data_IF_035998504388
#
_entry.id   IF_035998504388
#
_cell.length_a   1.000
_cell.length_b   1.000
_cell.length_c   1.000
_cell.angle_alpha   90.00
_cell.angle_beta   90.00
_cell.angle_gamma   90.00
#
_symmetry.space_group_name_H-M   'P 1'
#
loop_
_entity.id
_entity.type
_entity.pdbx_description
1 polymer ?
#
# COMPACT_ATOMS: atom_id res chain seq x y z
N UNK A 1 -7.39 -30.86 17.79
CA UNK A 1 -6.95 -30.07 16.64
C UNK A 1 -7.28 -28.49 16.91
N UNK A 2 -6.96 -27.67 16.85
CA UNK A 2 -7.28 -26.08 17.05
C UNK A 2 -7.50 -25.75 15.34
N UNK A 3 -8.81 -25.30 15.36
CA UNK A 3 -9.05 -24.83 13.46
C UNK A 3 -9.24 -23.51 13.69
N UNK A 4 -8.66 -22.43 13.16
CA UNK A 4 -8.60 -21.14 13.56
C UNK A 4 -9.49 -20.85 11.51
N UNK A 5 -9.99 -19.99 12.02
CA UNK A 5 -11.34 -19.19 11.03
C UNK A 5 -10.74 -17.70 10.98
N UNK A 6 -11.07 -17.06 9.84
CA UNK A 6 -11.36 -15.64 9.27
C UNK A 6 -13.05 -15.60 8.74
N UNK A 7 -13.24 -14.15 9.42
CA UNK A 7 -14.53 -13.95 9.51
C UNK A 7 -14.63 -12.10 9.00
N UNK A 8 -15.38 -12.09 8.28
CA UNK A 8 -15.52 -10.67 8.08
C UNK A 8 -15.86 -10.08 9.04
N UNK A 9 -15.25 -8.71 9.61
CA UNK A 9 -15.20 -8.01 10.71
C UNK A 9 -17.02 -7.00 10.31
N UNK A 10 -17.01 -6.55 9.32
CA UNK A 10 -17.81 -5.69 8.53
C UNK A 10 -19.07 -6.72 8.81
N UNK A 11 -19.22 -7.99 8.57
CA UNK A 11 -20.36 -9.16 8.61
C UNK A 11 -20.78 -9.07 10.08
N UNK A 12 -19.59 -9.52 11.09
CA UNK A 12 -19.65 -9.91 12.33
C UNK A 12 -20.07 -8.32 13.20
N UNK A 13 -19.45 -7.20 13.56
CA UNK A 13 -19.75 -6.32 14.66
C UNK A 13 -20.87 -5.63 13.72
N UNK A 14 -20.92 -5.27 12.26
CA UNK A 14 -21.65 -3.92 11.67
C UNK A 14 -22.90 -4.30 11.12
N UNK A 15 -23.04 -5.82 10.60
CA UNK A 15 -24.06 -5.87 9.82
C UNK A 15 -23.99 -5.28 8.50
N UNK A 16 -23.41 -4.73 8.14
CA UNK A 16 -22.88 -4.05 6.62
C UNK A 16 -22.01 -4.80 5.40
N UNK A 17 -22.00 -6.02 5.81
CA UNK A 17 -21.50 -7.06 4.49
C UNK A 17 -22.62 -8.34 4.75
N UNK A 18 -22.58 -8.60 3.27
CA UNK A 18 -23.28 -9.82 3.63
C UNK A 18 -22.77 -11.02 2.85
N UNK A 19 -21.29 -10.44 3.05
CA UNK A 19 -20.55 -12.42 3.43
C UNK A 19 -20.32 -12.95 4.82
N UNK A 20 -21.13 -13.75 5.36
CA UNK A 20 -21.25 -14.63 6.31
C UNK A 20 -20.35 -15.88 6.54
N UNK A 21 -19.70 -16.42 5.38
CA UNK A 21 -18.86 -17.23 5.37
C UNK A 21 -17.23 -17.24 6.43
N UNK A 22 -17.00 -18.73 6.53
CA UNK A 22 -15.41 -18.74 7.57
C UNK A 22 -15.08 -18.90 6.25
N UNK A 23 -13.38 -18.57 6.39
CA UNK A 23 -12.52 -19.23 5.45
C UNK A 23 -11.22 -19.80 6.39
N UNK A 24 -11.40 -21.35 6.43
CA UNK A 24 -10.00 -21.38 7.12
C UNK A 24 -8.72 -21.35 7.07
N UNK A 25 -8.32 -20.89 8.24
CA UNK A 25 -6.62 -20.10 8.10
C UNK A 25 -5.52 -21.29 7.07
N UNK A 26 -5.83 -22.22 7.65
CA UNK A 26 -4.97 -23.67 6.58
C UNK A 26 -5.63 -23.13 4.67
N UNK A 27 -6.20 -23.03 4.70
CA UNK A 27 -6.75 -22.82 3.36
C UNK A 27 -5.87 -21.52 2.61
N UNK A 28 -5.93 -20.56 3.30
CA UNK A 28 -5.46 -19.06 3.38
C UNK A 28 -3.52 -19.36 3.26
N UNK A 29 -3.17 -20.21 4.23
CA UNK A 29 -1.71 -20.08 4.69
C UNK A 29 -1.25 -21.16 3.44
N UNK A 30 -1.97 -21.86 3.25
CA UNK A 30 -1.46 -22.87 1.73
C UNK A 30 -1.64 -22.45 0.58
N UNK A 31 -2.46 -21.65 -0.07
CA UNK A 31 -2.45 -20.87 -1.15
C UNK A 31 -1.64 -19.66 -0.82
N UNK A 32 -0.95 -18.88 0.49
CA UNK A 32 -0.08 -18.10 0.14
C UNK A 32 1.38 -18.73 -0.15
N UNK A 33 1.96 -20.17 0.42
CA UNK A 33 2.92 -20.50 0.37
C UNK A 33 2.96 -21.22 -0.96
N UNK A 34 2.44 -21.27 -1.39
CA UNK A 34 2.43 -22.06 -2.81
C UNK A 34 2.30 -20.77 -4.05
N UNK A 35 1.42 -19.86 -3.46
CA UNK A 35 1.14 -18.53 -4.87
C UNK A 35 2.52 -16.81 -4.15
N UNK A 36 3.11 -17.28 -3.47
CA UNK A 36 3.11 -16.02 -2.46
C UNK A 36 4.19 -14.93 -3.81
N UNK A 37 5.37 -15.86 -4.53
CA UNK A 37 5.91 -14.84 -5.85
C UNK A 37 5.11 -14.41 -6.79
N UNK A 38 3.86 -15.04 -7.33
CA UNK A 38 2.80 -15.17 -8.27
C UNK A 38 2.45 -14.06 -8.01
N UNK A 39 1.47 -13.69 -6.76
CA UNK A 39 0.61 -12.64 -5.92
C UNK A 39 1.68 -11.33 -5.55
N UNK A 40 2.92 -11.54 -5.85
CA UNK A 40 3.33 -10.30 -5.41
C UNK A 40 4.12 -9.65 -6.76
N UNK A 41 4.31 -10.09 -7.43
CA UNK A 41 4.35 -10.25 -8.91
C UNK A 41 3.21 -9.22 -9.74
N UNK A 42 1.46 -9.93 -9.60
CA UNK A 42 0.69 -9.14 -9.75
C UNK A 42 0.28 -7.66 -8.96
N UNK A 43 0.82 -7.92 -7.52
CA UNK A 43 0.43 -6.88 -6.57
C UNK A 43 1.86 -5.55 -7.18
N UNK A 44 2.69 -5.83 -7.61
CA UNK A 44 4.24 -4.89 -8.88
C UNK A 44 3.43 -4.22 -9.41
N UNK A 45 2.69 -5.41 -10.59
CA UNK A 45 2.12 -4.91 -11.69
C UNK A 45 0.60 -3.57 -11.49
N UNK A 46 0.09 -4.69 -10.62
CA UNK A 46 -1.33 -3.13 -10.15
C UNK A 46 -1.14 -1.97 -9.83
N UNK A 47 0.08 -1.89 -8.75
CA UNK A 47 0.83 -0.62 -8.77
C UNK A 47 1.57 -0.12 -9.67
N UNK A 48 2.11 -0.46 -10.66
CA UNK A 48 2.78 0.24 -11.16
C UNK A 48 1.86 0.74 -12.78
N UNK A 49 0.19 -0.41 -12.75
CA UNK A 49 -0.47 0.77 -13.85
C UNK A 49 -1.48 1.66 -13.19
N UNK A 50 -1.65 1.77 -11.71
CA UNK A 50 -2.23 2.80 -10.36
C UNK A 50 -1.12 4.21 -10.71
N UNK A 51 0.34 3.84 -11.05
CA UNK A 51 1.05 4.70 -11.07
C UNK A 51 1.13 5.30 -12.72
N UNK A 52 1.03 4.82 -13.49
CA UNK A 52 0.74 5.01 -15.18
C UNK A 52 -0.67 5.69 -15.30
N UNK A 53 -1.26 5.48 -14.74
CA UNK A 53 -3.05 6.41 -15.29
C UNK A 53 -2.60 7.27 -13.71
N UNK A 54 -2.30 7.43 -12.67
CA UNK A 54 -2.09 8.67 -12.11
C UNK A 54 -1.65 9.86 -13.07
N UNK A 55 -0.48 9.30 -13.62
CA UNK A 55 0.84 10.23 -14.80
C UNK A 55 -0.19 10.80 -15.84
N UNK A 56 -0.99 10.04 -16.61
CA UNK A 56 -1.60 10.27 -17.60
C UNK A 56 -2.96 11.33 -17.09
N UNK A 57 -3.17 11.26 -15.94
CA UNK A 57 -4.32 12.49 -15.40
C UNK A 57 -3.79 13.75 -14.98
N UNK A 58 -2.57 13.89 -14.87
CA UNK A 58 -2.12 14.97 -14.26
C UNK A 58 -0.58 14.91 -15.41
N UNK A 59 -0.37 15.84 -16.02
CA UNK A 59 1.17 16.84 -16.18
C UNK A 59 1.22 17.25 -15.21
N UNK A 60 2.28 15.77 -14.43
CA UNK A 60 2.32 16.27 -12.99
C UNK A 60 3.38 17.30 -12.75
N UNK A 61 3.87 18.42 -12.65
CA UNK A 61 4.34 19.35 -12.33
C UNK A 61 5.63 18.74 -11.70
N UNK A 62 6.93 18.43 -12.14
CA UNK A 62 7.92 17.86 -11.22
C UNK A 62 8.11 18.66 -9.73
N UNK A 63 8.70 17.96 -8.64
CA UNK A 63 8.95 18.55 -7.44
C UNK A 63 9.81 20.01 -7.73
N UNK A 64 11.06 20.17 -8.73
CA UNK A 64 11.72 20.81 -8.81
C UNK A 64 11.26 21.93 -9.89
N UNK A 65 10.03 22.14 -10.67
CA UNK A 65 8.83 23.32 -10.87
C UNK A 65 8.16 23.95 -9.80
N UNK A 66 7.79 23.08 -8.23
CA UNK A 66 7.11 23.60 -7.71
C UNK A 66 8.01 24.80 -6.77
N UNK A 67 9.06 23.93 -6.45
CA UNK A 67 10.41 24.96 -5.92
C UNK A 67 10.45 26.19 -6.17
N UNK A 68 10.92 25.80 -7.75
CA UNK A 68 10.91 27.25 -9.19
C UNK A 68 9.80 28.35 -9.00
N UNK A 69 9.00 27.72 -8.71
CA UNK A 69 7.89 28.52 -8.52
C UNK A 69 7.58 29.09 -7.02
N UNK A 70 7.72 28.21 -5.94
CA UNK A 70 7.51 29.09 -4.38
C UNK A 70 8.85 30.28 -4.39
N UNK A 71 10.25 30.22 -4.54
CA UNK A 71 11.12 30.41 -5.42
C UNK A 71 10.85 32.52 -6.16
N UNK A 72 9.77 31.91 -7.42
CA UNK A 72 9.71 33.32 -7.99
C UNK A 72 8.48 33.68 -6.57
N UNK A 73 7.39 33.24 -6.30
CA UNK A 73 6.43 33.84 -5.18
C UNK A 73 7.56 34.50 -4.09
N UNK A 74 8.27 34.14 -3.23
CA UNK A 74 9.05 34.72 -2.87
C UNK A 74 10.12 36.29 -3.55
N UNK A 75 10.13 36.10 -4.49
CA UNK A 75 10.72 36.92 -5.31
C UNK A 75 10.13 38.32 -5.23
N UNK A 76 8.49 37.98 -5.34
CA UNK A 76 7.24 38.88 -6.02
C UNK A 76 6.93 39.74 -4.78
N UNK A 77 6.63 38.46 -3.53
CA UNK A 77 6.77 39.54 -1.95
C UNK A 77 7.78 39.82 -1.66
N UNK A 78 8.88 39.98 -2.00
CA UNK A 78 10.42 40.66 -1.47
C UNK A 78 9.95 42.05 -2.42
N UNK A 79 9.75 42.17 -3.70
CA UNK A 79 9.44 43.27 -4.30
C UNK A 79 7.95 44.23 -4.26
N UNK A 80 7.21 43.63 -2.84
CA UNK A 80 6.20 44.33 -2.55
C UNK A 80 5.37 44.41 -3.73
N UNK A 81 5.31 43.21 -4.65
CA UNK A 81 4.37 42.90 -5.91
C UNK A 81 3.44 42.84 -5.57
N UNK A 82 2.82 41.82 -4.32
CA UNK A 82 1.62 40.83 -4.00
C UNK A 82 1.42 40.96 -2.30
N UNK A 83 0.18 40.98 -2.15
CA UNK A 83 0.26 41.49 -0.47
C UNK A 83 0.08 39.61 0.17
N UNK A 84 0.08 40.38 1.45
CA UNK A 84 0.37 39.23 2.67
C UNK A 84 -0.18 37.84 2.33
N UNK A 85 -1.73 38.26 2.28
CA UNK A 85 -2.62 37.04 2.65
C UNK A 85 -2.98 36.26 1.49
N UNK A 86 -2.89 37.04 -0.01
CA UNK A 86 -1.91 36.07 -1.10
C UNK A 86 -0.80 35.28 -0.98
N UNK A 87 0.48 35.91 -0.58
CA UNK A 87 1.22 35.25 -0.75
C UNK A 87 1.32 33.87 0.18
N UNK A 88 0.51 34.06 1.53
CA UNK A 88 0.73 33.12 2.28
C UNK A 88 -0.10 31.98 1.33
N UNK A 89 -1.78 31.85 0.98
CA UNK A 89 -2.45 31.69 0.51
C UNK A 89 -1.35 30.60 -0.26
N UNK A 90 -1.31 31.16 -1.32
CA UNK A 90 0.05 30.33 -2.41
C UNK A 90 1.10 29.36 -2.14
N UNK A 91 1.65 30.27 -1.20
CA UNK A 91 2.66 29.54 -0.66
C UNK A 91 1.73 28.05 0.23
N UNK A 92 1.00 28.24 0.81
CA UNK A 92 0.70 27.21 1.52
C UNK A 92 0.26 25.71 0.52
N UNK A 93 -0.21 25.85 -0.30
CA UNK A 93 -1.01 25.51 -1.21
C UNK A 93 0.42 24.82 -1.88
N UNK A 94 1.33 25.61 -2.57
CA UNK A 94 2.72 24.99 -3.33
C UNK A 94 3.26 24.20 -2.02
N UNK A 95 3.13 24.26 -0.79
CA UNK A 95 4.17 23.67 0.29
C UNK A 95 3.36 22.35 0.42
N UNK A 96 1.96 22.22 0.78
CA UNK A 96 1.10 20.89 0.40
C UNK A 96 1.52 19.94 -0.82
N UNK A 97 1.85 20.68 -2.30
CA UNK A 97 1.82 20.00 -3.11
C UNK A 97 3.24 19.38 -3.49
N UNK A 98 4.48 20.09 -2.25
CA UNK A 98 5.94 19.71 -2.45
C UNK A 98 6.03 18.26 -1.36
N UNK A 99 4.93 18.41 -0.23
CA UNK A 99 5.10 17.52 0.76
C UNK A 99 4.45 16.09 0.02
N UNK A 100 3.63 16.40 -0.51
CA UNK A 100 2.84 15.20 -1.38
C UNK A 100 3.95 14.11 -2.30
N UNK A 101 4.90 15.16 -2.74
CA UNK A 101 5.91 14.33 -4.11
C UNK A 101 7.03 13.54 -2.81
N UNK A 102 6.97 13.67 -1.85
CA UNK A 102 8.13 13.34 -0.45
C UNK A 102 7.68 12.42 0.53
N UNK A 103 5.68 12.39 0.18
CA UNK A 103 4.84 10.99 0.46
C UNK A 103 5.05 10.48 -0.33
N UNK A 104 5.17 10.67 -1.66
CA UNK A 104 5.02 9.23 -2.60
C UNK A 104 6.43 8.29 -2.71
N UNK A 105 7.67 9.34 -2.29
CA UNK A 105 8.67 8.97 -1.86
C UNK A 105 8.90 7.61 -0.71
N UNK A 106 8.63 8.24 0.29
CA UNK A 106 8.40 7.31 1.24
C UNK A 106 7.48 6.10 1.16
N UNK A 107 6.39 5.81 0.10
CA UNK A 107 5.75 5.16 -0.20
C UNK A 107 6.51 3.94 -1.36
N UNK A 108 7.50 4.30 -1.57
CA UNK A 108 8.34 3.42 -2.17
C UNK A 108 9.12 2.18 -1.02
N UNK A 109 8.03 1.71 -0.39
CA UNK A 109 8.20 0.77 0.70
C UNK A 109 9.80 -0.63 0.11
N UNK A 110 10.47 -0.50 0.85
CA UNK A 110 11.55 -1.37 0.59
C UNK A 110 10.68 -2.80 0.50
N UNK A 111 10.68 -3.50 -0.43
CA UNK A 111 10.08 -4.81 -0.84
C UNK A 111 10.96 -5.74 -1.02
N UNK A 112 12.34 -5.65 -0.33
CA UNK A 112 13.81 -6.30 -0.13
C UNK A 112 12.98 -7.61 0.84
N UNK A 113 12.51 -7.17 2.28
CA UNK A 113 12.08 -8.22 3.14
C UNK A 113 11.09 -9.31 2.07
N UNK A 114 10.17 -8.68 1.58
CA UNK A 114 9.09 -9.98 0.75
C UNK A 114 10.50 -10.19 -0.21
N UNK A 115 11.18 -10.07 -1.14
CA UNK A 115 11.96 -10.61 -2.51
C UNK A 115 12.67 -11.29 -1.64
N UNK A 116 13.50 -11.38 -0.31
CA UNK A 116 14.73 -12.20 0.18
C UNK A 116 13.71 -13.27 0.03
N UNK A 117 12.66 -13.07 0.91
CA UNK A 117 11.96 -14.53 1.86
C UNK A 117 10.99 -15.51 -0.06
N UNK A 118 11.78 -15.12 -0.91
CA UNK A 118 10.87 -15.97 -2.64
C UNK A 118 12.05 -16.69 -2.78
N UNK A 119 12.81 -17.03 -1.69
CA UNK A 119 13.86 -18.21 -1.66
C UNK A 119 13.55 -19.55 -1.55
N UNK A 120 14.43 -20.70 -2.24
CA UNK A 120 13.91 -22.39 -2.35
C UNK A 120 13.59 -22.43 -0.79
N UNK A 121 14.12 -21.94 0.51
CA UNK A 121 13.90 -22.44 1.84
C UNK A 121 13.28 -22.02 2.57
N UNK A 122 12.01 -21.20 2.32
CA UNK A 122 11.32 -20.10 2.62
C UNK A 122 9.96 -21.25 3.41
N UNK A 123 9.36 -22.24 2.43
CA UNK A 123 8.52 -23.10 2.71
C UNK A 123 9.24 -23.92 4.48
N UNK A 124 10.24 -24.15 4.07
CA UNK A 124 10.66 -25.57 5.53
C UNK A 124 11.20 -24.37 6.45
N UNK A 125 11.42 -22.86 6.13
CA UNK A 125 12.09 -21.86 7.61
C UNK A 125 10.04 -21.68 8.62
N UNK A 126 9.20 -21.16 7.30
CA UNK A 126 7.76 -21.52 7.56
C UNK A 126 7.33 -22.40 8.42
N UNK A 127 7.43 -23.37 7.76
CA UNK A 127 7.03 -24.79 8.64
C UNK A 127 7.30 -25.11 10.11
N UNK A 128 8.46 -24.48 10.01
CA UNK A 128 9.11 -24.74 11.49
C UNK A 128 8.66 -23.65 13.05
N UNK A 129 7.89 -22.56 12.44
CA UNK A 129 7.43 -21.60 13.19
C UNK A 129 6.45 -22.16 14.01
N UNK A 130 6.22 -21.53 15.61
CA UNK A 130 4.69 -21.95 16.48
C UNK A 130 3.73 -21.11 15.51
N UNK A 131 2.53 -21.26 15.80
CA UNK A 131 1.00 -20.94 14.89
C UNK A 131 1.11 -19.39 15.71
N UNK A 132 1.49 -19.05 16.58
CA UNK A 132 1.98 -17.55 16.84
C UNK A 132 2.18 -16.49 15.91
N UNK A 133 3.77 -17.09 15.57
CA UNK A 133 5.02 -16.60 14.92
C UNK A 133 4.38 -16.65 13.40
N UNK A 134 3.99 -17.82 13.05
CA UNK A 134 3.19 -17.34 11.57
C UNK A 134 2.08 -16.76 11.12
N UNK A 135 1.30 -16.34 12.24
CA UNK A 135 0.29 -14.76 12.25
C UNK A 135 1.05 -13.79 12.35
N UNK A 136 2.33 -13.72 13.10
CA UNK A 136 3.20 -12.40 13.03
C UNK A 136 4.01 -12.06 11.83
N UNK A 137 4.19 -13.32 11.01
CA UNK A 137 4.91 -13.04 9.97
C UNK A 137 3.83 -12.60 9.29
N UNK A 138 3.04 -13.40 8.77
CA UNK A 138 2.55 -12.43 7.64
C UNK A 138 2.01 -11.27 7.60
N UNK A 139 1.16 -10.80 9.14
CA UNK A 139 0.91 -9.59 9.41
C UNK A 139 2.36 -8.90 8.93
N UNK A 140 3.70 -9.14 9.34
CA UNK A 140 4.53 -8.15 8.20
C UNK A 140 4.88 -7.63 7.32
N UNK A 141 4.46 -8.91 6.20
CA UNK A 141 4.50 -8.89 4.47
C UNK A 141 2.68 -8.42 4.10
N UNK A 142 1.94 -8.45 4.62
CA UNK A 142 0.44 -8.92 4.17
C UNK A 142 -0.33 -7.62 4.67
N UNK A 143 -0.62 -6.70 3.80
CA UNK A 143 -1.91 -5.35 3.81
C UNK A 143 -3.26 -5.82 4.70
N UNK A 144 -3.65 -6.85 3.45
CA UNK A 144 -5.18 -6.85 3.45
C UNK A 144 -5.28 -8.66 1.80
N UNK A 145 -5.54 -9.38 2.68
CA UNK A 145 -5.85 -10.88 1.42
C UNK A 145 -7.35 -10.25 0.74
N UNK A 146 -7.71 -10.10 -0.49
CA UNK A 146 -9.35 -9.91 -0.66
C UNK A 146 -9.64 -11.61 -1.22
N UNK A 147 -11.01 -11.86 -0.78
CA UNK A 147 -11.38 -13.02 -1.01
C UNK A 147 -12.89 -13.00 -1.91
N UNK A 148 -12.73 -14.37 -2.97
CA UNK A 148 -14.57 -14.08 -3.58
C UNK A 148 -15.22 -14.44 -2.66
N UNK A 149 -16.55 -14.80 -3.07
CA UNK A 149 -17.96 -15.54 -2.82
C UNK A 149 -17.43 -16.76 -2.46
N UNK A 150 -16.83 -17.54 -3.43
CA UNK A 150 -16.36 -18.70 -2.90
C UNK A 150 -15.12 -19.71 -2.32
N UNK A 151 -14.86 -18.63 -1.66
CA UNK A 151 -13.50 -18.51 -0.94
C UNK A 151 -12.17 -18.90 -1.22
N UNK A 152 -12.64 -18.46 -2.36
CA UNK A 152 -11.18 -18.43 -2.78
C UNK A 152 -10.20 -17.24 -2.75
N UNK A 153 -8.88 -17.29 -3.30
CA UNK A 153 -7.99 -15.93 -2.60
C UNK A 153 -8.32 -14.96 -4.35
N UNK A 154 -8.67 -13.79 -4.22
CA UNK A 154 -8.80 -13.19 -5.41
C UNK A 154 -7.54 -12.21 -5.40
N UNK A 155 -7.12 -11.48 -4.72
CA UNK A 155 -5.69 -10.93 -4.56
C UNK A 155 -5.21 -10.71 -3.74
N UNK A 156 -4.10 -10.57 -3.25
CA UNK A 156 -3.22 -9.96 -2.02
C UNK A 156 -2.76 -8.28 -2.01
N UNK A 157 -2.77 -7.86 -1.11
CA UNK A 157 -2.26 -6.69 -1.56
C UNK A 157 -0.47 -6.56 0.02
N UNK A 158 0.01 -6.09 -0.32
CA UNK A 158 1.28 -6.18 0.47
C UNK A 158 1.68 -4.89 0.93
N UNK A 159 2.70 -4.71 2.21
CA UNK A 159 2.51 -3.88 3.05
C UNK A 159 3.64 -2.53 2.16
#
# INVERSE_FOLDING_TARGET
REYYYYRCNKAVLNKLCSYTSRISQNLIEEYLLNNLDTEYRKYQVRCNKVKETQTHKKKKRSADSVRSEIERLNILFQKGRIEFDYYEEQYRKLEDELKSFDEVIIREKDHSNVIGMLGSDFKEMYSSLSLENRQAFWQQIIKAIYVTKDRNVDYVDFL
#
